data_IF_635050986707
#
_entry.id   IF_635050986707
#
_cell.length_a   1.000
_cell.length_b   1.000
_cell.length_c   1.000
_cell.angle_alpha   90.00
_cell.angle_beta   90.00
_cell.angle_gamma   90.00
#
_symmetry.space_group_name_H-M   'P 1'
#
loop_
_entity.id
_entity.type
_entity.pdbx_description
1 polymer ?
#
# COMPACT_ATOMS: atom_id res chain seq x y z
N UNK A 1 -17.36 -17.53 -2.80
CA UNK A 1 -16.21 -16.86 -3.03
C UNK A 1 -15.48 -16.16 -2.39
N UNK A 2 -15.95 -15.32 -2.47
CA UNK A 2 -15.16 -14.77 -2.72
C UNK A 2 -13.75 -14.13 -2.49
N UNK A 3 -13.65 -14.40 -2.63
CA UNK A 3 -12.44 -14.23 -2.32
C UNK A 3 -12.25 -13.10 -2.02
N UNK A 4 -10.91 -12.83 -1.17
CA UNK A 4 -9.77 -11.42 -1.18
C UNK A 4 -9.94 -10.94 -2.47
N UNK A 5 -10.57 -9.76 -2.85
CA UNK A 5 -9.65 -9.12 -4.06
C UNK A 5 -9.01 -8.19 -4.15
N UNK A 6 -8.30 -8.63 -2.69
CA UNK A 6 -6.53 -7.58 -2.74
C UNK A 6 -5.71 -8.43 -2.04
N UNK A 7 -4.35 -8.09 -2.17
CA UNK A 7 -3.47 -8.57 -1.92
C UNK A 7 -2.21 -7.90 -1.40
N UNK A 8 -1.62 -8.02 -0.51
CA UNK A 8 -0.50 -7.03 -0.53
C UNK A 8 1.05 -8.07 0.06
N UNK A 9 2.21 -8.10 -1.11
CA UNK A 9 2.99 -8.93 -0.43
C UNK A 9 4.51 -7.74 -0.28
N UNK A 10 4.61 -7.99 0.76
CA UNK A 10 6.04 -7.21 1.07
C UNK A 10 7.59 -8.21 0.73
N UNK A 11 7.90 -7.24 0.06
CA UNK A 11 9.02 -7.67 -0.71
C UNK A 11 10.30 -7.37 -0.12
N UNK A 12 10.39 -6.28 0.58
CA UNK A 12 11.46 -5.37 0.81
C UNK A 12 10.69 -4.90 2.28
N UNK A 13 11.67 -5.01 3.27
CA UNK A 13 11.48 -4.28 4.56
C UNK A 13 12.14 -3.06 4.70
N UNK A 14 11.99 -2.38 5.72
CA UNK A 14 12.84 -0.97 6.35
C UNK A 14 14.22 -1.57 6.03
N UNK A 15 14.72 -0.54 5.99
CA UNK A 15 14.82 1.10 5.70
C UNK A 15 13.88 1.37 4.42
N UNK A 16 14.37 0.29 3.27
CA UNK A 16 13.75 0.25 1.69
C UNK A 16 12.70 -0.31 1.45
N UNK A 17 11.51 0.56 2.06
CA UNK A 17 10.22 -1.03 1.98
C UNK A 17 9.68 -0.58 0.49
N UNK A 18 9.42 -2.23 0.18
CA UNK A 18 9.17 -2.25 -1.04
C UNK A 18 7.90 -3.28 -1.12
N UNK A 19 6.84 -3.15 -1.76
CA UNK A 19 5.38 -4.06 -1.58
C UNK A 19 4.98 -3.47 -2.82
N UNK A 20 4.26 -5.28 -3.41
CA UNK A 20 3.60 -5.28 -4.48
C UNK A 20 2.45 -5.30 -3.89
N UNK A 21 0.94 -4.97 -4.77
CA UNK A 21 -0.46 -5.24 -4.59
C UNK A 21 -0.72 -5.50 -6.02
N UNK A 22 -1.88 -6.39 -5.65
CA UNK A 22 -2.55 -7.22 -6.81
C UNK A 22 -4.06 -7.45 -6.25
N UNK A 23 -4.82 -7.25 -7.66
CA UNK A 23 -6.37 -7.38 -7.28
C UNK A 23 -6.72 -5.76 -7.31
N UNK A 24 -7.98 -5.81 -6.77
CA UNK A 24 -8.73 -4.70 -6.86
C UNK A 24 -8.53 -3.44 -5.63
N UNK A 25 -7.82 -2.22 -5.83
CA UNK A 25 -7.87 -1.36 -4.11
C UNK A 25 -9.02 -0.43 -5.03
N UNK A 26 -10.19 -0.81 -3.91
CA UNK A 26 -11.15 0.62 -4.07
C UNK A 26 -11.55 0.46 -2.40
N UNK A 27 -13.20 1.02 -2.33
CA UNK A 27 -13.60 1.62 -1.47
C UNK A 27 -13.52 0.83 -0.12
N UNK A 28 -13.42 -0.82 -0.70
CA UNK A 28 -13.39 -1.75 0.52
C UNK A 28 -12.15 -2.11 0.77
N UNK A 29 -10.99 -2.18 -0.05
CA UNK A 29 -9.89 -3.11 0.27
C UNK A 29 -8.75 -1.97 0.60
N UNK A 30 -8.86 -0.31 0.47
CA UNK A 30 -7.90 0.32 0.89
C UNK A 30 -7.84 0.75 2.39
N UNK A 31 -9.04 0.40 3.01
CA UNK A 31 -8.63 0.43 4.57
C UNK A 31 -8.27 -0.34 4.68
N UNK A 32 -8.53 -2.34 4.36
CA UNK A 32 -7.39 -2.75 4.80
C UNK A 32 -5.50 -2.73 4.17
N UNK A 33 -5.36 -2.49 2.77
CA UNK A 33 -4.58 -2.09 2.83
C UNK A 33 -3.44 -0.67 3.55
N UNK A 34 -4.34 0.47 4.15
CA UNK A 34 -3.57 1.14 4.94
C UNK A 34 -3.49 0.67 6.19
N UNK A 35 -4.11 -0.28 6.86
CA UNK A 35 -4.34 -0.58 8.15
C UNK A 35 -2.84 -1.94 7.87
N UNK A 36 -2.36 -2.28 6.69
CA UNK A 36 -1.32 -3.12 6.69
C UNK A 36 -0.19 -2.30 6.32
N UNK A 37 0.07 -1.26 5.68
CA UNK A 37 1.14 -0.86 4.56
C UNK A 37 1.27 0.50 5.83
N UNK A 38 0.96 1.10 6.63
CA UNK A 38 1.38 2.19 7.01
C UNK A 38 2.10 2.11 8.39
N UNK A 39 2.01 0.81 9.24
CA UNK A 39 3.27 0.43 10.33
C UNK A 39 4.87 -0.06 9.71
N UNK A 40 3.99 -0.48 8.44
CA UNK A 40 5.32 -0.86 8.15
C UNK A 40 6.73 0.63 7.28
N UNK A 41 5.43 1.40 6.66
CA UNK A 41 6.23 2.68 6.34
C UNK A 41 6.85 3.45 7.45
N UNK A 42 6.32 3.19 8.71
CA UNK A 42 6.89 4.15 9.84
C UNK A 42 8.26 3.79 10.56
N UNK A 43 8.94 2.57 9.24
CA UNK A 43 9.92 2.22 9.79
C UNK A 43 11.31 2.41 8.53
N UNK A 44 10.41 2.64 8.07
CA UNK A 44 11.17 3.29 6.06
C UNK A 44 11.56 4.60 6.15
N UNK A 45 13.01 4.38 5.46
CA UNK A 45 13.21 5.80 4.83
C UNK A 45 12.49 5.81 3.24
N UNK A 46 12.15 4.81 2.73
CA UNK A 46 11.68 4.86 1.27
C UNK A 46 10.57 3.84 1.20
N UNK A 47 10.01 3.97 0.10
CA UNK A 47 8.89 2.59 -0.30
C UNK A 47 8.16 3.11 -1.29
N UNK A 48 8.49 2.16 -2.21
CA UNK A 48 8.49 1.25 -3.28
C UNK A 48 6.93 0.45 -3.29
N UNK A 49 5.62 1.19 -4.27
CA UNK A 49 4.33 0.01 -4.59
C UNK A 49 4.45 -0.17 -5.59
N UNK A 50 4.63 -1.35 -5.81
CA UNK A 50 4.39 -2.01 -7.48
C UNK A 50 3.39 -1.88 -7.50
N UNK A 51 2.55 -1.70 -8.12
CA UNK A 51 0.95 -2.01 -8.86
C UNK A 51 0.85 -2.30 -10.31
N UNK A 52 1.68 -2.92 -10.51
CA UNK A 52 1.51 -3.66 -11.80
C UNK A 52 0.58 -4.97 -11.84
N UNK A 53 0.06 -5.30 -10.28
CA UNK A 53 -1.01 -6.94 -10.23
C UNK A 53 -2.07 -5.99 -10.10
N UNK A 54 -2.45 -4.24 -10.01
CA UNK A 54 -3.49 -4.13 -9.75
C UNK A 54 -4.39 -4.56 -11.05
N UNK A 55 -6.05 -4.67 -11.36
CA UNK A 55 -6.99 -4.65 -11.92
C UNK A 55 -7.67 -3.58 -12.05
N UNK A 56 -7.68 -2.55 -10.75
CA UNK A 56 -8.48 -1.34 -10.69
C UNK A 56 -7.56 -1.00 -9.39
N UNK A 57 -8.20 0.46 -9.55
CA UNK A 57 -7.42 1.44 -8.54
C UNK A 57 -8.28 2.94 -8.76
N UNK A 58 -9.42 2.84 -7.17
CA UNK A 58 -10.44 3.87 -6.90
C UNK A 58 -9.31 5.23 -6.57
N UNK A 59 -10.17 6.10 -6.59
CA UNK A 59 -9.34 7.29 -5.84
C UNK A 59 -9.03 6.93 -4.24
N UNK A 60 -9.98 6.32 -3.44
CA UNK A 60 -10.23 5.74 -2.13
C UNK A 60 -8.28 5.36 -2.06
N UNK A 61 -8.35 4.18 -3.15
CA UNK A 61 -7.00 3.85 -3.06
C UNK A 61 -5.61 4.97 -3.75
N UNK A 62 -5.79 5.55 -4.45
CA UNK A 62 -5.02 6.83 -4.52
C UNK A 62 -4.89 7.48 -3.16
N UNK A 63 -5.87 7.96 -2.94
CA UNK A 63 -5.94 8.64 -1.06
C UNK A 63 -4.95 7.96 -0.18
N UNK A 64 -4.87 6.62 -0.27
CA UNK A 64 -4.18 5.86 0.83
C UNK A 64 -2.74 5.93 -0.17
N UNK A 65 -2.02 6.12 -1.15
CA UNK A 65 -0.75 6.04 -1.58
C UNK A 65 -0.52 7.78 -1.47
N UNK A 66 -1.35 8.91 -1.32
CA UNK A 66 -1.38 9.88 -0.93
C UNK A 66 -0.72 10.32 1.06
N UNK A 67 -1.88 9.54 1.44
CA UNK A 67 -1.30 9.30 3.30
C UNK A 67 0.30 8.40 3.26
N UNK A 68 0.72 7.33 2.86
CA UNK A 68 1.97 6.63 2.82
C UNK A 68 2.94 7.71 2.10
N UNK A 69 2.80 8.57 1.40
CA UNK A 69 3.89 9.98 0.93
C UNK A 69 4.04 10.69 2.05
N UNK A 70 2.86 11.10 2.55
CA UNK A 70 2.98 12.23 3.79
C UNK A 70 3.75 11.52 4.95
N UNK A 71 3.33 10.51 5.27
CA UNK A 71 3.90 9.73 6.44
C UNK A 71 5.48 9.59 5.69
N UNK A 72 5.77 9.25 4.97
CA UNK A 72 7.21 9.12 4.47
C UNK A 72 8.34 10.79 5.00
N UNK A 73 7.42 11.62 4.45
CA UNK A 73 7.85 12.99 4.20
C UNK A 73 8.05 13.28 5.76
N UNK A 74 6.84 12.91 6.32
CA UNK A 74 6.86 13.89 7.60
C UNK A 74 7.73 12.80 8.78
N UNK A 75 8.28 11.71 8.74
CA UNK A 75 9.35 10.84 9.47
C UNK A 75 10.44 11.12 9.25
N UNK A 76 11.12 11.86 7.97
CA UNK A 76 12.29 12.68 7.23
C UNK A 76 12.69 13.53 8.17
#
# INVERSE_FOLDING_TARGET
MNESSFAMHVVEEAPALRVALSGRLDTITAPEFQAQVLPLVEGASSCIIDCSGLSYLSSAGLRTFLLVHKRLMSSG
#
